data_IF_146419152142
#
_entry.id   IF_146419152142
#
_cell.length_a   1.000
_cell.length_b   1.000
_cell.length_c   1.000
_cell.angle_alpha   90.00
_cell.angle_beta   90.00
_cell.angle_gamma   90.00
#
_symmetry.space_group_name_H-M   'P 1'
#
loop_
_entity.id
_entity.type
_entity.pdbx_description
1 polymer ?
#
# COMPACT_ATOMS: atom_id res chain seq x y z
N UNK A 1 -11.51 1.90 36.33
CA UNK A 1 -10.42 0.72 36.03
C UNK A 1 -9.60 1.71 34.71
N UNK A 2 -10.13 2.52 33.94
CA UNK A 2 -8.95 3.48 33.94
C UNK A 2 -8.00 3.92 34.36
N UNK A 3 -8.06 4.67 35.56
CA UNK A 3 -6.62 4.94 36.28
C UNK A 3 -5.78 3.80 36.65
N UNK A 4 -6.23 3.03 36.84
CA UNK A 4 -4.96 1.57 37.22
C UNK A 4 -4.25 1.82 36.00
N UNK A 5 -5.06 1.21 34.67
CA UNK A 5 -4.10 1.04 33.46
C UNK A 5 -2.95 2.62 33.42
N UNK A 6 -3.60 3.55 33.63
CA UNK A 6 -2.58 4.91 33.52
C UNK A 6 -1.51 4.79 34.71
N UNK A 7 -1.55 4.65 35.19
CA UNK A 7 -0.10 3.93 36.61
C UNK A 7 0.38 3.22 36.43
N UNK A 8 0.27 1.96 36.02
CA UNK A 8 0.64 0.95 35.29
C UNK A 8 1.64 1.35 33.95
N UNK A 9 1.04 1.79 33.25
CA UNK A 9 1.47 2.39 32.37
C UNK A 9 2.69 3.73 32.35
N UNK A 10 2.74 4.39 33.40
CA UNK A 10 3.78 5.16 33.56
C UNK A 10 4.52 4.61 34.53
N UNK A 11 4.59 3.60 34.73
CA UNK A 11 5.57 2.35 35.64
C UNK A 11 6.63 1.97 35.07
N UNK A 12 5.41 1.67 33.56
CA UNK A 12 6.87 0.65 32.84
C UNK A 12 7.12 1.28 31.94
N UNK A 13 7.12 2.69 31.80
CA UNK A 13 7.81 3.72 30.80
C UNK A 13 8.87 4.06 32.00
N UNK A 14 8.89 4.53 32.86
CA UNK A 14 9.83 4.58 34.17
C UNK A 14 11.03 3.54 34.21
N UNK A 15 10.67 2.30 34.05
CA UNK A 15 11.69 1.57 34.48
C UNK A 15 12.41 1.21 32.90
N UNK A 16 11.65 1.03 32.18
CA UNK A 16 12.04 1.06 30.70
C UNK A 16 13.53 2.23 30.76
N UNK A 17 13.36 3.42 31.03
CA UNK A 17 14.16 4.92 31.50
C UNK A 17 15.42 4.70 32.23
N UNK A 18 14.87 3.60 33.42
CA UNK A 18 16.15 3.45 34.72
C UNK A 18 16.80 2.12 33.59
N UNK A 19 16.47 1.15 32.87
CA UNK A 19 17.22 0.41 32.17
C UNK A 19 18.35 0.82 31.36
N UNK A 20 17.56 1.86 30.35
CA UNK A 20 17.86 2.46 29.07
C UNK A 20 19.42 3.23 30.03
N UNK A 21 18.93 4.04 31.29
CA UNK A 21 20.22 4.78 31.57
C UNK A 21 21.24 3.73 32.25
N UNK A 22 20.71 2.20 32.41
CA UNK A 22 22.08 1.74 33.14
C UNK A 22 22.74 1.63 32.06
N UNK A 23 22.56 1.04 31.00
CA UNK A 23 23.36 0.57 29.76
C UNK A 23 23.64 2.04 28.82
N UNK A 24 22.93 2.99 28.83
CA UNK A 24 23.51 4.29 28.27
C UNK A 24 23.48 4.35 26.97
N UNK A 25 21.96 3.73 26.49
CA UNK A 25 21.55 3.53 25.15
C UNK A 25 19.95 4.31 25.22
N UNK A 26 19.92 4.85 23.78
CA UNK A 26 18.89 5.50 23.88
C UNK A 26 18.63 6.65 24.40
N UNK A 27 17.46 7.59 24.30
CA UNK A 27 17.09 8.60 24.58
C UNK A 27 15.23 9.02 24.08
N UNK A 28 14.25 8.91 24.92
CA UNK A 28 13.25 9.35 24.73
C UNK A 28 12.88 10.27 23.41
N UNK A 29 12.44 9.76 22.13
CA UNK A 29 11.82 10.62 21.27
C UNK A 29 10.55 11.64 21.25
N UNK A 30 10.69 12.89 21.28
CA UNK A 30 9.88 13.85 20.93
C UNK A 30 8.31 13.30 20.22
N UNK A 31 7.24 13.70 20.37
CA UNK A 31 6.20 13.40 19.52
C UNK A 31 6.65 14.31 18.25
N UNK A 32 7.10 15.53 18.31
CA UNK A 32 7.35 16.07 17.23
C UNK A 32 8.41 15.45 16.25
N UNK A 33 9.48 14.31 16.95
CA UNK A 33 10.40 13.50 16.14
C UNK A 33 10.31 12.38 15.72
N UNK A 34 9.03 11.39 16.48
CA UNK A 34 8.20 10.91 16.16
C UNK A 34 6.86 11.00 14.64
N UNK A 35 6.58 12.28 15.14
CA UNK A 35 5.37 12.85 13.63
C UNK A 35 6.69 12.86 11.99
N UNK A 36 7.44 13.37 12.34
CA UNK A 36 8.50 13.53 11.62
C UNK A 36 8.63 12.13 10.82
N UNK A 37 9.02 11.29 11.49
CA UNK A 37 8.95 9.50 10.79
C UNK A 37 7.52 8.85 10.78
N UNK A 38 6.60 9.47 11.78
CA UNK A 38 5.44 8.87 11.22
C UNK A 38 4.68 8.74 10.04
N UNK A 39 4.79 7.93 9.23
CA UNK A 39 4.25 6.98 8.28
C UNK A 39 3.15 6.74 8.24
N UNK A 40 2.33 7.05 9.17
CA UNK A 40 0.99 6.65 8.85
C UNK A 40 -0.09 7.88 8.63
N UNK A 41 -1.22 7.27 8.02
CA UNK A 41 -1.62 6.44 7.73
C UNK A 41 -1.26 5.35 7.26
N UNK A 42 -0.84 4.20 7.71
CA UNK A 42 -0.44 2.80 6.45
C UNK A 42 -1.37 2.34 6.00
N UNK A 43 -1.84 2.31 4.91
CA UNK A 43 -3.10 1.78 3.86
C UNK A 43 -3.44 0.20 4.28
N UNK A 44 -4.03 -0.10 4.92
CA UNK A 44 -3.99 -1.85 5.09
C UNK A 44 -5.20 -2.36 3.96
N UNK A 45 -5.32 -3.76 3.53
CA UNK A 45 -6.21 -4.29 3.24
C UNK A 45 -7.18 -4.10 3.07
N UNK A 46 -7.69 -3.98 4.34
CA UNK A 46 -9.25 -3.92 4.81
C UNK A 46 -9.85 -2.15 4.42
N UNK A 47 -9.03 -1.00 3.86
CA UNK A 47 -8.88 0.61 3.79
C UNK A 47 -8.73 1.17 5.04
N UNK A 48 -8.46 0.42 6.21
CA UNK A 48 -8.03 1.02 7.23
C UNK A 48 -6.95 2.31 7.07
N UNK A 49 -7.25 3.73 6.88
CA UNK A 49 -5.91 4.46 6.76
C UNK A 49 -6.26 4.69 5.37
N UNK A 50 -6.93 4.96 4.74
CA UNK A 50 -7.51 5.42 3.28
C UNK A 50 -7.77 6.68 3.54
N UNK A 51 -7.49 8.08 2.99
CA UNK A 51 -8.37 9.49 3.43
C UNK A 51 -9.24 9.47 2.74
N UNK A 52 -9.93 10.35 2.65
CA UNK A 52 -11.07 10.74 2.09
C UNK A 52 -11.09 11.25 0.60
N UNK A 53 -11.35 10.53 -0.51
CA UNK A 53 -11.39 10.76 -1.81
C UNK A 53 -12.06 10.56 -2.96
N UNK A 54 -12.23 10.81 -4.19
CA UNK A 54 -12.74 9.70 -5.40
C UNK A 54 -11.72 9.73 -6.18
N UNK A 55 -11.31 8.55 -7.23
CA UNK A 55 -10.87 8.52 -8.42
C UNK A 55 -11.60 8.34 -9.52
N UNK A 56 -11.07 9.09 -10.40
CA UNK A 56 -11.87 8.99 -11.91
C UNK A 56 -10.69 8.89 -13.13
N UNK A 57 -10.86 7.85 -13.84
CA UNK A 57 -10.16 7.24 -15.09
C UNK A 57 -9.36 8.45 -15.65
N UNK A 58 -9.88 9.21 -16.34
CA UNK A 58 -9.90 10.16 -17.30
C UNK A 58 -9.04 10.93 -16.61
N UNK A 59 -9.37 11.50 -15.33
CA UNK A 59 -7.79 12.46 -14.67
C UNK A 59 -6.92 11.58 -14.00
N UNK A 60 -7.29 10.38 -13.90
CA UNK A 60 -5.65 9.42 -14.03
C UNK A 60 -5.03 9.33 -15.12
N UNK A 61 -5.81 9.45 -16.11
CA UNK A 61 -4.88 8.80 -17.69
C UNK A 61 -3.45 10.48 -17.69
N UNK A 62 -4.18 11.06 -17.39
CA UNK A 62 -3.91 12.68 -17.24
C UNK A 62 -2.43 13.10 -16.71
N UNK A 63 -2.77 12.35 -15.78
CA UNK A 63 -1.35 12.38 -14.30
C UNK A 63 -0.62 12.19 -14.67
N UNK A 64 -1.04 10.23 -15.19
CA UNK A 64 0.09 8.99 -15.88
C UNK A 64 0.93 9.76 -16.84
N UNK A 65 0.50 10.05 -17.97
CA UNK A 65 0.53 10.99 -18.72
C UNK A 65 2.22 11.82 -18.80
N UNK A 66 1.34 12.76 -17.57
CA UNK A 66 2.80 13.62 -17.45
C UNK A 66 3.75 13.27 -16.30
N UNK A 67 3.37 12.52 -15.45
CA UNK A 67 4.04 11.47 -14.18
C UNK A 67 4.53 10.59 -13.90
N UNK A 68 3.79 9.40 -14.78
CA UNK A 68 4.60 7.98 -14.62
C UNK A 68 5.13 7.55 -16.29
N UNK A 69 4.24 8.18 -17.53
CA UNK A 69 4.89 7.17 -18.82
C UNK A 69 6.38 7.48 -19.17
N UNK A 70 6.72 8.31 -18.88
CA UNK A 70 8.42 8.93 -18.96
C UNK A 70 9.07 7.02 -18.64
N UNK A 71 8.46 6.69 -17.40
CA UNK A 71 9.30 5.41 -17.06
C UNK A 71 8.36 4.21 -17.42
N UNK A 72 7.66 4.40 -17.32
CA UNK A 72 6.42 3.21 -17.34
C UNK A 72 6.05 2.68 -18.91
N UNK A 73 6.26 3.82 -19.76
CA UNK A 73 5.52 3.46 -20.92
C UNK A 73 4.30 4.05 -21.15
N UNK A 74 3.50 4.60 -22.27
CA UNK A 74 2.40 4.94 -22.31
C UNK A 74 1.31 4.00 -22.25
N UNK A 75 1.57 2.81 -22.29
CA UNK A 75 0.39 1.90 -22.23
C UNK A 75 0.87 0.78 -20.47
N UNK A 76 1.86 1.37 -19.78
CA UNK A 76 2.16 0.73 -18.64
C UNK A 76 3.34 -0.52 -19.28
N UNK A 77 3.68 -0.32 -20.38
CA UNK A 77 4.36 -1.72 -21.04
C UNK A 77 5.78 -2.07 -20.34
N UNK A 78 6.42 -0.81 -19.64
CA UNK A 78 7.97 -0.59 -18.84
C UNK A 78 8.68 -0.17 -19.73
N UNK A 79 10.04 0.01 -19.47
CA UNK A 79 11.08 0.74 -20.20
C UNK A 79 11.05 1.76 -19.94
N UNK A 80 12.04 2.85 -18.71
CA UNK A 80 13.34 1.70 -18.29
C UNK A 80 12.85 1.08 -16.96
N UNK A 81 11.74 1.53 -16.63
CA UNK A 81 11.13 0.77 -15.16
C UNK A 81 10.33 -0.37 -15.80
N UNK A 82 9.42 -0.65 -14.83
CA UNK A 82 8.73 -2.06 -14.22
C UNK A 82 7.40 -2.17 -14.84
N UNK A 83 7.05 -3.16 -15.33
CA UNK A 83 5.56 -2.91 -16.20
C UNK A 83 4.80 -2.73 -15.30
N UNK A 84 4.00 -1.93 -15.79
CA UNK A 84 2.65 -1.62 -14.73
C UNK A 84 0.81 -2.37 -15.39
N UNK A 85 0.92 -2.77 -16.83
CA UNK A 85 -0.62 -3.61 -16.98
C UNK A 85 0.25 -4.96 -18.06
N UNK A 86 -0.08 -5.64 -17.80
CA UNK A 86 0.28 -6.99 -18.61
C UNK A 86 -1.04 -8.04 -18.73
N UNK A 87 -1.02 -8.59 -19.63
CA UNK A 87 -1.98 -10.04 -20.69
C UNK A 87 -0.87 -10.97 -20.26
N UNK A 88 -1.25 -12.63 -20.12
CA UNK A 88 -2.18 -13.08 -19.54
C UNK A 88 -2.88 -12.81 -18.18
N UNK A 89 -4.00 -12.80 -17.69
CA UNK A 89 -4.38 -13.40 -16.26
C UNK A 89 -4.94 -14.38 -15.59
N UNK A 90 -4.64 -15.20 -14.67
CA UNK A 90 -3.27 -15.03 -13.69
C UNK A 90 -2.01 -15.29 -13.88
N UNK A 91 -1.17 -14.77 -13.36
CA UNK A 91 0.69 -15.91 -13.54
C UNK A 91 0.35 -17.17 -13.53
N UNK A 92 1.25 -18.09 -14.18
CA UNK A 92 1.30 -19.38 -13.66
C UNK A 92 2.89 -19.84 -13.14
N UNK A 93 3.12 -20.60 -12.65
CA UNK A 93 4.77 -21.11 -12.27
C UNK A 93 5.45 -20.81 -13.17
N UNK A 94 5.23 -21.00 -14.88
CA UNK A 94 6.16 -20.53 -15.93
C UNK A 94 5.83 -19.27 -16.09
N UNK A 95 4.91 -18.03 -15.63
CA UNK A 95 5.30 -16.99 -16.00
C UNK A 95 6.78 -16.22 -15.34
N UNK A 96 7.81 -15.63 -16.19
CA UNK A 96 9.13 -14.84 -16.11
C UNK A 96 8.52 -13.53 -15.35
N UNK A 97 9.21 -13.40 -14.16
CA UNK A 97 9.19 -11.97 -12.83
C UNK A 97 9.05 -10.34 -13.74
N UNK A 98 9.25 -10.93 -15.00
CA UNK A 98 9.60 -9.34 -15.93
C UNK A 98 8.29 -8.97 -16.29
N UNK A 99 6.98 -10.71 -16.38
CA UNK A 99 6.13 -9.92 -17.14
C UNK A 99 5.17 -9.44 -15.65
N UNK A 100 5.42 -10.01 -14.54
CA UNK A 100 4.24 -9.16 -13.33
C UNK A 100 4.31 -7.83 -13.74
N UNK A 101 3.03 -7.71 -13.36
CA UNK A 101 2.29 -6.19 -13.50
C UNK A 101 1.56 -6.23 -12.33
N UNK A 102 0.97 -5.33 -12.32
CA UNK A 102 -0.43 -4.93 -11.14
C UNK A 102 -1.77 -5.53 -11.12
N UNK A 103 -1.84 -6.02 -12.23
CA UNK A 103 -3.86 -6.71 -12.26
C UNK A 103 -2.73 -8.21 -12.58
N UNK A 104 -2.22 -8.70 -12.62
CA UNK A 104 -1.70 -10.02 -12.86
C UNK A 104 -1.27 -10.98 -11.29
N UNK A 105 -0.03 -10.14 -10.23
CA UNK A 105 0.51 -10.20 -9.55
C UNK A 105 0.20 -9.47 -8.15
N UNK A 106 -0.90 -8.43 -8.02
CA UNK A 106 -0.74 -7.80 -6.68
C UNK A 106 -2.17 -8.06 -6.05
N UNK A 107 -2.05 -8.44 -5.12
CA UNK A 107 -3.36 -9.40 -4.54
C UNK A 107 -4.26 -8.16 -3.72
N UNK A 108 -3.80 -6.92 -3.46
CA UNK A 108 -4.66 -5.83 -3.06
C UNK A 108 -4.73 -4.83 -4.08
N UNK A 109 -5.70 -4.02 -4.21
CA UNK A 109 -6.04 -2.55 -4.94
C UNK A 109 -5.47 -1.20 -3.76
N UNK A 110 -5.76 -1.95 -2.49
CA UNK A 110 -5.38 -0.78 -1.47
C UNK A 110 -3.65 -0.30 -1.10
N UNK A 111 -2.97 -1.81 -1.39
CA UNK A 111 -1.58 -2.07 -1.42
C UNK A 111 -1.08 -0.86 -2.72
N UNK A 112 -1.84 -0.52 -4.02
CA UNK A 112 -1.22 0.15 -4.82
C UNK A 112 -1.63 1.84 -4.47
N UNK A 113 -2.48 1.58 -3.58
CA UNK A 113 -2.87 3.09 -3.40
C UNK A 113 -1.24 3.06 -2.60
N UNK A 114 -1.58 2.70 -1.51
CA UNK A 114 0.18 3.43 -0.10
C UNK A 114 1.43 3.35 -0.97
N UNK A 115 1.38 2.52 -1.78
CA UNK A 115 2.98 2.76 -2.48
C UNK A 115 2.77 3.75 -3.45
N UNK A 116 1.89 4.00 -4.29
CA UNK A 116 1.72 5.34 -5.20
C UNK A 116 2.07 6.62 -4.46
N UNK A 117 1.53 6.66 -3.13
CA UNK A 117 1.24 7.63 -2.57
C UNK A 117 2.52 8.25 -1.60
N UNK A 118 3.56 7.31 -1.19
CA UNK A 118 4.99 7.11 -0.54
C UNK A 118 5.99 6.96 -1.36
N UNK A 119 5.76 6.32 -2.59
CA UNK A 119 6.93 5.88 -3.28
C UNK A 119 7.13 6.64 -4.24
N UNK A 120 6.02 7.49 -4.93
CA UNK A 120 5.94 7.36 -6.22
C UNK A 120 5.69 8.74 -6.64
N UNK A 121 5.95 10.00 -7.35
CA UNK A 121 7.26 9.50 -8.53
C UNK A 121 8.38 9.06 -7.78
N UNK A 122 8.98 8.31 -8.79
CA UNK A 122 10.62 7.54 -8.48
C UNK A 122 10.94 8.93 -8.02
N UNK A 123 12.21 8.83 -6.58
CA UNK A 123 12.45 10.28 -6.30
C UNK A 123 12.09 11.20 -5.87
N UNK A 124 10.75 11.39 -5.63
CA UNK A 124 9.86 12.26 -5.82
C UNK A 124 8.46 11.88 -4.72
N UNK A 125 8.52 10.58 -3.96
CA UNK A 125 7.65 10.06 -3.50
C UNK A 125 7.09 11.16 -2.47
N UNK A 126 5.69 10.85 -1.46
CA UNK A 126 5.16 12.00 -1.01
C UNK A 126 4.92 13.23 -1.82
N UNK A 127 4.77 13.12 -3.01
CA UNK A 127 4.39 14.64 -3.72
C UNK A 127 2.91 14.21 -3.91
N UNK A 128 2.14 13.22 -4.46
CA UNK A 128 1.18 13.70 -4.65
C UNK A 128 0.11 13.75 -3.69
N UNK A 129 -1.03 14.62 -3.93
CA UNK A 129 -1.89 15.03 -3.37
C UNK A 129 -3.02 12.89 -3.48
N UNK A 130 -3.79 12.98 -2.34
CA UNK A 130 -4.63 11.76 -1.86
C UNK A 130 -5.35 11.64 -3.19
N UNK A 131 -6.53 12.49 -3.89
CA UNK A 131 -7.25 12.81 -4.76
C UNK A 131 -6.15 12.29 -5.99
N UNK A 132 -4.78 12.96 -6.23
CA UNK A 132 -4.08 12.68 -7.00
C UNK A 132 -4.25 11.31 -7.38
N UNK A 133 -3.31 10.33 -5.95
CA UNK A 133 -3.05 9.05 -5.96
C UNK A 133 -4.16 8.14 -6.60
N UNK A 134 -5.66 8.26 -6.21
CA UNK A 134 -7.33 7.85 -6.52
C UNK A 134 -7.12 7.71 -7.70
N UNK A 135 -6.56 8.41 -8.58
CA UNK A 135 -7.22 9.01 -10.27
C UNK A 135 -6.20 8.08 -10.89
N UNK A 136 -4.80 8.18 -10.40
CA UNK A 136 -3.87 6.94 -10.91
C UNK A 136 -4.37 5.80 -10.18
N UNK A 137 -4.55 5.36 -9.38
CA UNK A 137 -5.29 4.30 -8.68
C UNK A 137 -5.91 3.23 -9.81
N UNK A 138 -7.19 4.29 -9.59
CA UNK A 138 -8.28 3.89 -10.98
C UNK A 138 -8.34 3.67 -12.22
N UNK A 139 -7.38 4.60 -12.67
CA UNK A 139 -6.68 4.63 -14.21
C UNK A 139 -5.78 3.07 -14.58
N UNK A 140 -5.11 2.59 -13.38
CA UNK A 140 -4.06 1.62 -13.37
C UNK A 140 -5.05 0.62 -13.65
N UNK A 141 -6.22 0.59 -12.47
CA UNK A 141 -7.27 -0.63 -12.13
C UNK A 141 -7.74 -0.98 -13.45
N UNK A 142 -8.38 0.26 -14.43
CA UNK A 142 -8.66 0.36 -15.52
C UNK A 142 -8.19 -0.36 -17.03
N UNK A 143 -6.91 -0.01 -17.00
CA UNK A 143 -5.91 -0.33 -18.20
C UNK A 143 -5.35 -1.96 -17.59
N UNK A 144 -5.79 -2.05 -16.83
CA UNK A 144 -5.56 -3.94 -16.11
C UNK A 144 -6.77 -4.55 -16.26
N UNK A 145 -7.83 -3.66 -16.89
CA UNK A 145 -8.79 -4.73 -17.04
C UNK A 145 -9.99 -4.62 -15.79
N UNK A 146 -9.21 -4.41 -14.56
CA UNK A 146 -9.62 -4.78 -13.48
C UNK A 146 -11.41 -4.18 -12.77
N UNK A 147 -11.51 -2.98 -13.52
CA UNK A 147 -12.52 -1.97 -13.64
C UNK A 147 -13.29 -1.74 -14.73
N UNK A 148 -14.53 -1.27 -14.81
CA UNK A 148 -14.59 0.11 -15.43
C UNK A 148 -14.65 1.16 -15.85
N UNK A 149 -14.48 2.01 -16.47
CA UNK A 149 -14.06 3.62 -16.99
C UNK A 149 -14.60 4.22 -15.74
N UNK A 150 -16.00 4.21 -15.56
CA UNK A 150 -17.56 4.69 -14.70
C UNK A 150 -17.43 4.11 -13.31
N UNK A 151 -16.72 3.33 -12.99
CA UNK A 151 -16.19 2.80 -11.46
C UNK A 151 -15.79 3.38 -10.41
N UNK A 152 -16.56 3.80 -9.20
CA UNK A 152 -15.93 4.94 -8.94
C UNK A 152 -15.39 3.71 -7.75
N UNK A 153 -13.86 4.79 -7.22
CA UNK A 153 -12.54 4.48 -6.32
C UNK A 153 -12.37 4.85 -5.51
N UNK A 154 -12.75 4.74 -4.28
CA UNK A 154 -12.56 5.90 -3.10
C UNK A 154 -12.24 4.96 -2.16
N UNK A 155 -12.30 5.38 -0.64
CA UNK A 155 -12.02 5.43 0.42
C UNK A 155 -12.72 4.11 1.15
N UNK A 156 -13.92 3.74 0.30
CA UNK A 156 -14.78 2.69 0.71
C UNK A 156 -15.13 1.87 -0.27
N UNK A 157 -14.76 2.37 -1.17
CA UNK A 157 -15.02 0.86 -2.77
C UNK A 157 -13.82 0.49 -2.95
N UNK A 158 -12.77 1.03 -2.51
CA UNK A 158 -11.07 0.40 -3.15
C UNK A 158 -10.80 -0.50 -2.21
N UNK A 159 -10.98 -0.81 -1.40
CA UNK A 159 -10.76 -2.09 -0.79
C UNK A 159 -11.75 -3.65 -0.93
N UNK A 160 -13.14 -3.00 -1.40
CA UNK A 160 -13.80 -4.20 -1.96
C UNK A 160 -13.85 -4.61 -3.53
N UNK A 161 -12.27 -3.83 -4.42
CA UNK A 161 -12.03 -4.67 -5.63
C UNK A 161 -11.41 -5.80 -5.34
N UNK A 162 -11.87 -6.78 -6.47
CA UNK A 162 -10.91 -8.06 -5.97
C UNK A 162 -10.28 -8.31 -6.82
N UNK A 163 -8.84 -8.16 -6.63
CA UNK A 163 -7.48 -8.56 -7.62
C UNK A 163 -7.54 -10.04 -8.18
N UNK A 164 -7.40 -10.29 -9.35
CA UNK A 164 -7.10 -11.60 -9.68
C UNK A 164 -6.05 -12.35 -8.58
N UNK A 165 -5.26 -12.22 -8.71
CA UNK A 165 -3.97 -12.67 -7.77
C UNK A 165 -4.71 -12.94 -6.54
N UNK A 166 -5.46 -12.12 -6.04
CA UNK A 166 -5.77 -12.56 -4.59
C UNK A 166 -5.86 -14.21 -4.10
N UNK A 167 -6.63 -14.75 -4.94
CA UNK A 167 -6.76 -16.39 -5.00
C UNK A 167 -5.69 -17.26 -4.82
N UNK A 168 -4.44 -16.21 -5.56
CA UNK A 168 -3.26 -17.13 -5.27
C UNK A 168 -2.12 -16.79 -4.06
N UNK A 169 -2.54 -16.40 -3.09
CA UNK A 169 -2.36 -15.95 -2.64
C UNK A 169 -2.37 -16.87 -0.98
N UNK A 170 -1.41 -17.91 -0.98
CA UNK A 170 -1.35 -18.44 0.15
C UNK A 170 -0.60 -18.21 1.47
N UNK A 171 -1.01 -18.99 2.31
CA UNK A 171 0.29 -19.06 3.53
C UNK A 171 0.80 -20.00 3.46
N UNK A 172 1.95 -19.50 3.75
CA UNK A 172 3.37 -20.51 3.88
C UNK A 172 3.32 -22.19 4.86
N UNK A 173 3.16 -23.10 4.18
CA UNK A 173 2.60 -24.32 4.64
C UNK A 173 3.35 -24.58 6.21
N UNK A 174 4.60 -23.96 6.57
CA UNK A 174 4.87 -24.23 8.03
C UNK A 174 3.98 -22.71 8.83
N UNK A 175 3.68 -22.02 8.71
CA UNK A 175 3.24 -20.60 8.84
C UNK A 175 1.57 -21.39 9.44
N UNK A 176 1.10 -21.93 8.25
CA UNK A 176 -0.33 -23.00 8.78
C UNK A 176 -0.23 -23.76 9.65
N UNK A 177 0.35 -24.78 9.56
CA UNK A 177 0.88 -25.58 10.70
C UNK A 177 1.06 -25.47 12.24
N UNK A 178 2.15 -23.77 12.60
CA UNK A 178 2.52 -23.15 13.27
C UNK A 178 1.20 -22.50 14.05
N UNK A 179 0.43 -21.96 13.26
CA UNK A 179 -0.46 -20.93 13.39
C UNK A 179 -1.69 -21.03 12.46
N UNK A 180 -2.55 -22.51 12.85
CA UNK A 180 -3.94 -22.24 12.87
C UNK A 180 -5.20 -21.65 12.14
N UNK A 181 -4.89 -20.88 13.45
CA UNK A 181 -5.98 -19.55 13.26
C UNK A 181 -5.50 -18.75 12.35
N UNK A 182 -4.33 -18.27 12.17
CA UNK A 182 -3.87 -17.17 10.92
C UNK A 182 -4.88 -17.58 9.60
N UNK A 183 -5.53 -16.32 9.18
CA UNK A 183 -6.30 -16.20 8.37
C UNK A 183 -6.07 -15.01 7.44
N UNK A 184 -5.72 -14.79 6.19
CA UNK A 184 -5.34 -13.86 5.18
C UNK A 184 -6.66 -12.78 5.16
N UNK A 185 -6.31 -11.66 5.36
CA UNK A 185 -7.42 -10.84 5.56
C UNK A 185 -8.24 -10.50 3.83
#
# INVERSE_FOLDING_TARGET
>A
MFRRALAWGALLAALGLALAARYGLGTPISEELARQYDLRPVVLPDGRGLPPGEGRVEEGQRIYAQKCASCHGENGEGYPFNRLVSEPFPITPDTEPVEYAIGNYWPYATTLFDYIRRAMPFGQGGTLTDEEVYHLVAFLLYMNGIIDAGTPVNQKTLPQIRMPARELLELDPEAKRRFPWLTLP
#
